data_IF_454053582071
#
_entry.id   IF_454053582071
#
_cell.length_a   1.000
_cell.length_b   1.000
_cell.length_c   1.000
_cell.angle_alpha   90.00
_cell.angle_beta   90.00
_cell.angle_gamma   90.00
#
_symmetry.space_group_name_H-M   'P 1'
#
loop_
_entity.id
_entity.type
_entity.pdbx_description
1 polymer ?
#
# COMPACT_ATOMS: atom_id res chain seq x y z
N UNK A 1 -31.65 -29.27 1.99
CA UNK A 1 -31.47 -27.54 2.80
C UNK A 1 -31.07 -26.97 1.56
N UNK A 2 -32.23 -26.01 1.10
CA UNK A 2 -31.76 -24.96 -0.01
C UNK A 2 -30.53 -23.98 0.59
N UNK A 3 -29.76 -23.57 0.17
CA UNK A 3 -28.87 -22.37 1.03
C UNK A 3 -29.06 -21.07 0.40
N UNK A 4 -30.19 -20.20 1.08
CA UNK A 4 -30.78 -19.13 0.56
C UNK A 4 -29.33 -18.29 0.32
N UNK A 5 -29.89 -16.92 -0.31
CA UNK A 5 -29.02 -16.08 -0.90
C UNK A 5 -28.00 -15.74 0.17
N UNK A 6 -26.58 -15.51 -0.37
CA UNK A 6 -25.82 -15.32 1.08
C UNK A 6 -26.09 -13.95 0.80
N UNK A 7 -26.31 -13.25 2.10
CA UNK A 7 -26.52 -11.90 3.05
C UNK A 7 -24.74 -11.72 3.62
N UNK A 8 -23.89 -11.56 2.23
CA UNK A 8 -22.31 -10.93 3.46
C UNK A 8 -22.95 -9.72 4.46
N UNK A 9 -22.77 -9.81 5.65
CA UNK A 9 -22.57 -8.85 6.26
C UNK A 9 -21.29 -8.00 6.24
N UNK A 10 -21.22 -7.26 5.19
CA UNK A 10 -20.03 -5.97 5.34
C UNK A 10 -20.60 -5.11 5.41
N UNK A 11 -20.64 -4.30 6.44
CA UNK A 11 -20.68 -3.40 6.85
C UNK A 11 -19.65 -2.08 6.00
N UNK A 12 -20.38 -1.27 5.85
CA UNK A 12 -19.76 -0.38 4.94
C UNK A 12 -18.00 -0.02 4.78
N UNK A 13 -17.36 -0.56 6.44
CA UNK A 13 -16.05 -0.17 6.59
C UNK A 13 -15.48 -1.66 7.20
N UNK A 14 -15.79 -2.36 6.18
CA UNK A 14 -15.36 -3.78 6.60
C UNK A 14 -13.89 -4.02 4.92
N UNK A 15 -14.49 -3.65 3.99
CA UNK A 15 -13.78 -3.52 2.59
C UNK A 15 -11.99 -3.11 2.45
N UNK A 16 -11.36 -2.66 3.92
CA UNK A 16 -9.91 -1.65 3.76
C UNK A 16 -8.81 -2.61 3.98
N UNK A 17 -9.07 -3.48 4.76
CA UNK A 17 -8.23 -3.69 5.40
C UNK A 17 -6.85 -4.79 4.82
N UNK A 18 -5.63 -4.76 3.86
CA UNK A 18 -4.62 -4.50 3.20
C UNK A 18 -4.00 -3.87 2.80
N UNK A 19 -2.96 -3.22 3.90
CA UNK A 19 -1.88 -1.99 4.02
C UNK A 19 -2.13 -0.60 2.71
N UNK A 20 -3.68 -0.08 2.92
CA UNK A 20 -3.89 0.72 2.46
C UNK A 20 -2.97 1.58 1.99
N UNK A 21 -2.40 1.28 0.40
CA UNK A 21 -1.90 2.17 -0.54
C UNK A 21 -2.16 3.36 -0.75
N UNK A 22 -3.51 3.31 -0.82
CA UNK A 22 -4.45 4.46 -1.46
C UNK A 22 -5.17 5.02 -0.04
N UNK A 23 -4.88 4.28 0.82
CA UNK A 23 -5.99 4.64 2.27
C UNK A 23 -4.95 5.69 3.55
N UNK A 24 -3.51 5.90 2.64
CA UNK A 24 -2.47 6.39 3.55
C UNK A 24 -1.54 5.45 3.84
N UNK A 25 -1.19 4.35 3.32
CA UNK A 25 0.02 3.28 3.88
C UNK A 25 -0.30 3.28 5.57
N UNK A 26 -1.51 2.89 5.84
CA UNK A 26 -1.68 2.63 7.14
C UNK A 26 -1.05 1.39 7.26
N UNK A 27 -0.51 0.82 8.40
CA UNK A 27 -0.27 -0.18 9.02
C UNK A 27 -1.07 -0.86 9.96
N UNK A 28 -1.18 -2.13 9.81
CA UNK A 28 -1.83 -3.07 10.56
C UNK A 28 -1.40 -3.37 11.61
N UNK A 29 -2.45 -3.23 12.77
CA UNK A 29 -2.06 -4.02 14.43
C UNK A 29 -1.28 -5.35 14.59
N UNK A 30 -0.50 -5.57 15.23
CA UNK A 30 0.16 -7.10 15.22
C UNK A 30 -0.90 -7.91 15.36
N UNK A 31 -0.65 -9.17 14.37
CA UNK A 31 -1.66 -10.24 14.96
C UNK A 31 -3.32 -9.99 13.91
N UNK A 32 -3.20 -8.86 13.59
CA UNK A 32 -5.02 -8.47 12.91
C UNK A 32 -5.11 -9.17 11.54
N UNK A 33 -4.40 -9.43 10.51
CA UNK A 33 -4.40 -10.11 9.77
C UNK A 33 -4.78 -11.44 9.75
N UNK A 34 -4.07 -11.95 11.28
CA UNK A 34 -4.07 -13.59 11.70
C UNK A 34 -5.46 -14.28 12.21
N UNK A 35 -5.99 -12.82 12.73
CA UNK A 35 -7.41 -12.88 13.79
C UNK A 35 -8.60 -12.75 12.35
N UNK A 36 -8.61 -11.83 11.34
CA UNK A 36 -9.54 -12.07 10.02
C UNK A 36 -9.07 -13.39 9.68
N UNK A 37 -8.17 -13.98 8.96
CA UNK A 37 -8.10 -14.82 8.13
C UNK A 37 -9.12 -15.93 8.83
N UNK A 38 -8.69 -16.33 10.45
CA UNK A 38 -9.17 -17.38 11.41
C UNK A 38 -10.96 -17.31 11.38
N UNK A 39 -11.64 -15.90 11.40
CA UNK A 39 -12.88 -15.61 11.09
C UNK A 39 -13.52 -15.79 10.14
N UNK A 40 -13.03 -15.22 8.94
CA UNK A 40 -13.36 -15.77 7.44
C UNK A 40 -13.07 -17.17 7.42
N UNK A 41 -11.93 -17.81 7.75
CA UNK A 41 -11.76 -19.31 7.54
C UNK A 41 -13.27 -20.27 8.01
N UNK A 42 -13.41 -20.21 9.48
CA UNK A 42 -14.29 -20.09 9.60
C UNK A 42 -15.80 -20.10 9.19
N UNK A 43 -16.31 -19.25 8.88
CA UNK A 43 -17.33 -19.02 8.36
C UNK A 43 -17.32 -19.57 6.77
N UNK A 44 -16.32 -20.14 6.08
CA UNK A 44 -16.19 -20.98 4.99
C UNK A 44 -15.84 -20.03 3.92
N UNK A 45 -15.12 -18.92 4.28
CA UNK A 45 -14.46 -17.71 3.25
C UNK A 45 -13.56 -17.99 3.04
N UNK A 46 -12.81 -17.57 1.85
CA UNK A 46 -11.65 -17.43 1.43
C UNK A 46 -10.93 -16.07 1.49
N UNK A 47 -9.56 -15.67 2.08
CA UNK A 47 -8.69 -15.12 2.16
C UNK A 47 -7.80 -14.69 1.32
N UNK A 48 -7.98 -13.04 0.66
CA UNK A 48 -7.51 -12.87 -0.79
C UNK A 48 -6.85 -11.38 -0.24
N UNK A 49 -4.99 -11.55 -0.61
CA UNK A 49 -4.10 -10.66 -0.45
C UNK A 49 -3.88 -9.53 -1.55
N UNK A 50 -4.51 -8.52 -1.61
CA UNK A 50 -4.44 -7.76 -2.41
C UNK A 50 -2.56 -7.12 -2.08
N UNK A 51 -1.68 -7.74 -3.25
CA UNK A 51 0.11 -6.81 -3.02
C UNK A 51 0.13 -6.73 -4.82
N UNK A 52 -0.74 -5.53 -4.78
CA UNK A 52 -0.73 -5.09 -6.21
C UNK A 52 0.69 -3.76 -5.84
N UNK A 53 0.60 -3.25 -4.31
CA UNK A 53 1.10 -1.95 -3.80
C UNK A 53 2.49 -2.30 -2.78
N UNK A 54 1.79 -3.83 -2.40
CA UNK A 54 2.95 -4.02 -1.29
C UNK A 54 3.86 -5.18 -1.38
N UNK A 55 3.93 -6.33 -2.75
CA UNK A 55 4.28 -7.22 -2.80
C UNK A 55 5.53 -6.63 -3.59
N UNK A 56 6.72 -7.60 -3.94
CA UNK A 56 7.41 -7.59 -4.70
C UNK A 56 9.02 -6.39 -3.72
N UNK A 57 9.12 -6.83 -2.64
CA UNK A 57 9.74 -6.21 -1.30
C UNK A 57 9.75 -4.61 -1.66
N UNK A 58 8.84 -4.59 -1.76
CA UNK A 58 8.17 -3.05 -1.28
C UNK A 58 8.23 -2.33 -0.13
N UNK A 59 7.65 -3.55 0.82
CA UNK A 59 7.76 -3.40 2.18
C UNK A 59 9.32 -3.10 3.20
N UNK A 60 10.37 -3.77 1.97
CA UNK A 60 11.45 -3.55 2.39
C UNK A 60 11.96 -4.85 3.43
N UNK A 61 10.73 -5.45 4.69
CA UNK A 61 11.57 -6.51 5.50
C UNK A 61 10.75 -7.61 5.06
N UNK A 62 10.08 -7.95 3.75
CA UNK A 62 9.37 -8.86 3.71
C UNK A 62 9.55 -8.72 2.07
N UNK A 63 9.26 -9.81 1.22
CA UNK A 63 8.81 -10.28 -0.09
C UNK A 63 6.89 -9.74 -0.24
N UNK A 64 6.35 -9.94 0.62
CA UNK A 64 4.95 -9.66 0.41
C UNK A 64 4.78 -9.17 1.59
N UNK A 65 3.40 -8.43 1.86
CA UNK A 65 3.05 -7.24 2.49
C UNK A 65 2.34 -8.50 3.47
N UNK A 66 1.91 -9.49 2.81
CA UNK A 66 1.18 -10.33 4.34
C UNK A 66 1.45 -11.27 5.13
N UNK A 67 3.17 -11.16 4.67
CA UNK A 67 4.13 -11.67 5.69
C UNK A 67 4.40 -11.11 6.61
N UNK A 68 4.25 -9.62 6.82
CA UNK A 68 4.24 -9.38 7.77
C UNK A 68 3.45 -8.94 8.98
N UNK A 69 2.73 -10.12 8.91
CA UNK A 69 1.22 -10.25 9.87
C UNK A 69 1.66 -11.80 9.77
N UNK A 70 2.61 -12.55 9.21
CA UNK A 70 2.68 -13.94 9.55
C UNK A 70 1.58 -15.00 9.05
N UNK A 71 0.77 -15.04 7.78
CA UNK A 71 -0.18 -15.00 7.37
C UNK A 71 -0.29 -15.34 6.00
N UNK A 72 -0.64 -16.35 5.29
CA UNK A 72 -0.72 -17.04 4.17
C UNK A 72 -2.10 -16.58 3.19
N UNK A 73 -2.44 -16.29 2.84
CA UNK A 73 -3.60 -16.20 2.01
C UNK A 73 -4.17 -17.26 1.12
N UNK A 74 -5.17 -17.41 0.44
CA UNK A 74 -5.54 -18.38 -0.37
C UNK A 74 -5.09 -17.69 -1.71
N UNK A 75 -5.36 -16.41 -1.83
CA UNK A 75 -5.18 -16.28 -3.34
C UNK A 75 -4.21 -14.54 -3.41
N UNK A 76 -3.47 -14.60 -3.94
CA UNK A 76 -2.83 -12.92 -3.87
C UNK A 76 -3.22 -12.63 -5.11
N UNK A 77 -3.49 -11.15 -5.33
CA UNK A 77 -3.00 -10.73 -6.36
C UNK A 77 -2.03 -9.30 -6.94
N UNK A 78 -1.36 -9.44 -8.01
CA UNK A 78 -0.47 -8.69 -7.87
C UNK A 78 -0.44 -7.84 -9.35
N UNK A 79 0.18 -6.76 -9.32
CA UNK A 79 0.48 -6.13 -10.63
C UNK A 79 1.61 -4.69 -10.44
N UNK A 80 2.00 -4.06 -10.84
CA UNK A 80 2.66 -2.25 -10.62
C UNK A 80 4.43 -3.22 -10.28
N UNK A 81 4.44 -3.28 -9.72
CA UNK A 81 6.25 -3.84 -9.56
C UNK A 81 6.31 -4.83 -10.19
N UNK A 82 5.56 -6.10 -10.61
CA UNK A 82 5.96 -6.95 -11.30
C UNK A 82 6.25 -6.57 -12.85
N UNK A 83 5.65 -5.39 -13.30
CA UNK A 83 5.96 -4.94 -14.44
C UNK A 83 6.92 -4.11 -14.36
N UNK A 84 7.31 -3.84 -13.27
CA UNK A 84 8.11 -2.31 -13.43
C UNK A 84 7.83 -1.08 -14.47
N UNK A 85 6.54 -0.72 -15.04
CA UNK A 85 6.06 0.22 -16.30
C UNK A 85 5.42 -1.05 -17.01
N UNK A 86 6.05 -2.03 -17.89
CA UNK A 86 5.05 -2.81 -18.10
C UNK A 86 4.23 -3.27 -17.32
N UNK A 87 2.68 -3.50 -18.75
CA UNK A 87 0.99 -4.29 -18.49
C UNK A 87 1.15 -5.49 -17.59
N UNK A 88 2.08 -5.43 -16.67
CA UNK A 88 1.61 -7.05 -16.34
C UNK A 88 1.39 -7.35 -14.92
N UNK A 89 0.15 -8.07 -14.71
CA UNK A 89 -0.40 -8.62 -13.26
C UNK A 89 -0.66 -9.92 -13.81
N UNK A 90 -1.02 -10.76 -12.11
CA UNK A 90 -0.68 -11.99 -12.07
C UNK A 90 -1.91 -12.20 -10.71
N UNK A 91 -2.40 -13.33 -11.04
CA UNK A 91 -3.09 -14.06 -9.71
C UNK A 91 -2.50 -15.26 -9.22
N UNK A 92 -2.42 -15.90 -8.47
CA UNK A 92 -1.69 -16.89 -7.72
C UNK A 92 -2.66 -17.36 -6.35
N UNK A 93 -2.88 -18.55 -6.52
CA UNK A 93 -3.95 -19.43 -5.47
C UNK A 93 -3.23 -20.73 -5.20
N UNK A 94 -4.35 -20.96 -4.17
CA UNK A 94 -4.06 -22.82 -3.94
C UNK A 94 -4.50 -23.65 -5.36
N UNK A 95 -3.97 -24.50 -5.29
CA UNK A 95 -4.35 -25.58 -6.47
C UNK A 95 -6.42 -26.08 -6.02
N UNK A 96 -6.51 -26.19 -5.21
CA UNK A 96 -7.94 -26.70 -4.92
C UNK A 96 -9.28 -25.03 -5.56
N UNK A 97 -8.68 -24.22 -5.43
CA UNK A 97 -9.09 -23.40 -5.92
C UNK A 97 -8.95 -22.52 -7.36
N UNK A 98 -7.67 -23.25 -7.99
CA UNK A 98 -6.72 -22.99 -9.25
C UNK A 98 -7.98 -24.44 -10.10
N UNK A 99 -8.38 -25.40 -9.42
CA UNK A 99 -9.04 -26.66 -10.18
C UNK A 99 -10.28 -25.95 -10.69
N UNK A 100 -10.83 -25.52 -9.96
CA UNK A 100 -12.65 -24.75 -9.86
C UNK A 100 -12.42 -23.64 -11.08
N UNK A 101 -11.51 -22.71 -11.11
CA UNK A 101 -11.35 -21.35 -11.87
C UNK A 101 -10.76 -22.24 -13.59
N UNK A 102 -10.35 -23.62 -13.61
CA UNK A 102 -9.59 -24.68 -14.98
C UNK A 102 -11.18 -24.57 -15.34
N UNK A 103 -12.17 -24.90 -14.81
CA UNK A 103 -13.29 -25.31 -15.52
C UNK A 103 -14.38 -24.49 -16.07
N UNK A 104 -13.70 -23.22 -15.96
CA UNK A 104 -14.35 -22.07 -16.80
C UNK A 104 -13.66 -21.31 -17.50
N UNK A 105 -13.90 -20.89 -18.39
CA UNK A 105 -13.42 -20.11 -19.32
C UNK A 105 -12.67 -18.50 -18.87
N UNK A 106 -11.81 -18.56 -18.96
CA UNK A 106 -10.57 -17.32 -18.50
C UNK A 106 -10.02 -16.83 -19.62
N UNK A 107 -10.29 -15.54 -19.98
CA UNK A 107 -9.62 -15.42 -21.68
C UNK A 107 -8.99 -13.86 -21.28
N UNK A 108 -8.18 -13.67 -21.70
CA UNK A 108 -7.11 -12.20 -21.77
C UNK A 108 -6.11 -11.78 -23.13
N UNK A 109 -6.82 -11.29 -23.73
CA UNK A 109 -5.64 -11.26 -25.13
C UNK A 109 -4.68 -10.78 -24.65
N UNK A 110 -4.58 -9.97 -23.75
CA UNK A 110 -2.83 -9.65 -23.41
C UNK A 110 -2.50 -10.87 -22.27
N UNK A 111 -2.92 -11.39 -21.59
CA UNK A 111 -2.45 -11.96 -20.26
C UNK A 111 -1.34 -12.96 -21.24
N UNK A 112 -0.21 -12.63 -20.00
CA UNK A 112 1.07 -13.13 -20.27
C UNK A 112 2.04 -13.10 -21.02
N UNK A 113 1.74 -12.31 -21.98
CA UNK A 113 2.12 -12.13 -23.66
C UNK A 113 3.58 -12.38 -23.28
N UNK A 114 4.49 -13.08 -24.25
CA UNK A 114 5.92 -13.05 -23.73
C UNK A 114 6.88 -12.26 -23.69
N UNK A 115 6.74 -10.77 -24.64
CA UNK A 115 7.24 -9.40 -24.14
C UNK A 115 7.08 -9.27 -22.47
N UNK A 116 5.87 -8.92 -21.88
CA UNK A 116 5.68 -8.38 -20.47
C UNK A 116 6.24 -9.17 -19.96
N UNK A 117 5.72 -10.68 -20.09
CA UNK A 117 6.65 -11.90 -19.33
C UNK A 117 8.40 -11.92 -19.23
N UNK A 118 8.94 -11.71 -20.36
CA UNK A 118 10.16 -11.34 -20.54
C UNK A 118 10.84 -10.37 -18.89
N UNK A 119 9.76 -9.41 -19.64
CA UNK A 119 10.37 -7.89 -18.83
C UNK A 119 10.29 -8.75 -17.47
N UNK A 120 9.12 -8.69 -17.02
CA UNK A 120 8.53 -9.24 -15.65
C UNK A 120 9.52 -10.22 -14.88
N UNK A 121 10.22 -11.26 -15.61
CA UNK A 121 11.19 -11.91 -15.37
C UNK A 121 12.38 -11.31 -14.99
N UNK A 122 12.85 -10.39 -15.69
CA UNK A 122 13.98 -9.31 -15.78
C UNK A 122 13.98 -8.65 -14.81
N UNK A 123 12.36 -7.94 -14.05
CA UNK A 123 12.60 -6.98 -12.94
C UNK A 123 12.84 -8.25 -11.43
N UNK A 124 12.15 -9.20 -11.50
CA UNK A 124 12.24 -10.14 -10.26
C UNK A 124 13.94 -10.25 -10.16
N UNK A 125 14.40 -10.90 -11.35
CA UNK A 125 15.97 -11.40 -10.84
C UNK A 125 16.93 -9.62 -9.99
N UNK A 126 16.30 -8.28 -10.91
CA UNK A 126 16.61 -7.06 -10.10
C UNK A 126 16.71 -6.88 -8.52
N UNK A 127 15.00 -7.32 -8.23
CA UNK A 127 14.50 -7.35 -7.43
C UNK A 127 15.88 -8.30 -6.10
N UNK A 128 15.55 -9.60 -6.91
CA UNK A 128 16.09 -10.77 -5.87
C UNK A 128 17.51 -10.78 -5.36
N UNK A 129 18.44 -10.07 -6.64
CA UNK A 129 19.56 -9.52 -5.86
C UNK A 129 19.74 -8.32 -4.84
N UNK A 130 19.16 -7.32 -5.06
CA UNK A 130 19.31 -6.34 -4.23
C UNK A 130 18.35 -5.55 -3.94
N UNK A 131 17.46 -5.39 -4.50
CA UNK A 131 16.35 -3.85 -4.18
C UNK A 131 16.04 -4.09 -2.74
N UNK A 132 15.41 -5.54 -2.29
CA UNK A 132 14.14 -5.58 -1.05
C UNK A 132 15.51 -4.73 -0.02
N UNK A 133 16.71 -5.35 0.14
CA UNK A 133 17.42 -5.41 1.32
C UNK A 133 17.74 -3.64 1.27
N UNK A 134 17.93 -2.92 -0.48
CA UNK A 134 17.91 -1.69 -0.64
C UNK A 134 16.53 -0.54 0.42
N UNK A 135 15.53 -1.43 -0.38
CA UNK A 135 14.55 -0.52 0.06
C UNK A 135 14.60 -0.70 1.78
N UNK A 136 14.97 -1.27 2.38
CA UNK A 136 14.63 -1.22 3.57
C UNK A 136 15.91 -0.42 4.40
N UNK A 137 16.70 -0.11 3.84
CA UNK A 137 17.47 0.76 4.17
C UNK A 137 17.61 2.10 3.81
N UNK A 138 16.98 2.24 2.25
CA UNK A 138 16.58 3.67 1.73
C UNK A 138 15.34 4.24 2.65
N UNK A 139 14.57 3.47 2.67
CA UNK A 139 13.23 3.43 3.42
C UNK A 139 13.01 4.30 4.66
N UNK A 140 13.91 3.17 5.46
CA UNK A 140 14.64 3.93 7.28
C UNK A 140 15.19 4.99 7.22
N UNK A 141 15.52 5.46 6.32
CA UNK A 141 16.75 6.59 6.54
C UNK A 141 15.45 7.79 5.70
N UNK A 142 14.33 7.26 4.74
CA UNK A 142 13.55 8.44 4.81
C UNK A 142 12.31 8.32 5.87
N UNK A 143 12.44 8.21 6.73
CA UNK A 143 11.30 7.43 7.41
C UNK A 143 11.89 8.30 9.03
N UNK A 144 13.00 7.96 9.06
CA UNK A 144 13.97 8.86 9.83
C UNK A 144 14.36 10.07 10.18
N UNK A 145 14.19 11.22 8.44
CA UNK A 145 14.18 12.27 8.51
C UNK A 145 13.01 12.60 8.37
N UNK A 146 12.00 11.93 8.21
CA UNK A 146 10.78 12.66 7.95
C UNK A 146 9.81 12.47 9.89
N UNK A 147 10.27 12.18 10.54
CA UNK A 147 10.37 11.82 11.75
C UNK A 147 10.93 13.25 12.24
N UNK A 148 12.59 13.34 12.31
CA UNK A 148 12.71 14.48 12.68
C UNK A 148 12.37 15.80 12.55
N UNK A 149 11.87 16.15 10.71
CA UNK A 149 11.02 17.01 10.58
C UNK A 149 9.69 16.96 11.17
N UNK A 150 8.72 16.36 11.40
CA UNK A 150 7.84 16.25 12.68
C UNK A 150 8.18 16.90 13.99
N UNK A 151 9.23 16.41 14.63
CA UNK A 151 9.90 17.03 15.72
C UNK A 151 9.95 18.26 15.94
N UNK A 152 10.81 18.98 14.83
CA UNK A 152 11.20 20.40 14.41
C UNK A 152 9.92 21.37 14.12
N UNK A 153 8.65 20.58 13.72
CA UNK A 153 7.84 21.23 12.83
C UNK A 153 6.36 21.07 13.27
N UNK A 154 6.13 20.53 14.58
CA UNK A 154 4.95 20.47 15.15
C UNK A 154 3.76 21.56 14.75
N UNK A 155 4.08 22.38 14.19
CA UNK A 155 3.43 23.72 13.80
C UNK A 155 3.01 23.42 12.63
N UNK A 156 3.44 22.91 11.45
CA UNK A 156 3.60 22.74 10.06
C UNK A 156 2.07 22.50 9.75
N UNK A 157 1.22 21.86 10.61
CA UNK A 157 -0.07 21.14 10.03
C UNK A 157 0.00 19.96 9.31
N UNK A 158 1.28 19.63 8.45
CA UNK A 158 1.15 18.55 7.96
C UNK A 158 1.42 17.06 8.84
N UNK A 159 0.35 16.04 8.72
CA UNK A 159 0.69 14.81 8.91
C UNK A 159 2.03 14.62 7.89
N UNK A 160 2.76 14.02 8.42
CA UNK A 160 4.23 13.55 7.91
C UNK A 160 3.92 11.94 8.64
N UNK A 161 3.65 11.02 7.37
CA UNK A 161 3.46 9.65 8.45
C UNK A 161 2.85 8.68 7.46
N UNK A 162 2.84 7.33 8.12
CA UNK A 162 1.95 6.30 7.25
C UNK A 162 0.36 6.64 8.16
N UNK A 163 -0.41 6.83 7.21
CA UNK A 163 -1.76 6.99 7.15
C UNK A 163 -2.16 7.89 6.51
N UNK A 164 -3.57 7.95 6.37
CA UNK A 164 -4.46 9.55 6.13
C UNK A 164 -5.30 8.92 5.21
N UNK A 165 -6.81 8.44 5.66
CA UNK A 165 -8.07 8.39 5.39
C UNK A 165 -8.74 9.76 4.93
N UNK A 166 -8.27 11.14 5.20
CA UNK A 166 -9.08 12.28 4.96
C UNK A 166 -8.11 13.11 4.06
N UNK A 167 -7.19 13.16 3.34
CA UNK A 167 -6.43 13.32 2.19
C UNK A 167 -5.60 14.36 2.62
N UNK A 168 -5.08 14.27 4.09
CA UNK A 168 -4.31 15.35 4.79
C UNK A 168 -3.37 14.40 4.95
N UNK A 169 -2.83 13.40 4.04
CA UNK A 169 -1.40 12.90 4.10
C UNK A 169 -0.33 13.23 3.05
N UNK A 170 0.60 13.56 3.07
CA UNK A 170 1.89 13.67 1.80
C UNK A 170 2.57 11.94 1.88
N UNK A 171 2.10 11.75 0.58
CA UNK A 171 2.54 10.38 0.65
C UNK A 171 4.35 10.28 -0.42
N UNK A 172 4.72 9.35 -0.21
CA UNK A 172 6.12 9.48 -0.80
C UNK A 172 6.23 7.74 -1.30
N UNK A 173 6.26 7.27 -2.52
CA UNK A 173 6.53 5.95 -3.12
C UNK A 173 8.08 6.15 -3.86
N UNK A 174 8.57 6.68 -3.45
CA UNK A 174 10.10 6.48 -4.59
C UNK A 174 10.10 5.12 -5.28
N UNK A 175 11.03 5.03 -6.65
CA UNK A 175 11.01 3.99 -7.24
C UNK A 175 12.10 2.84 -6.10
N UNK A 176 12.28 1.76 -6.16
CA UNK A 176 13.30 0.79 -5.83
C UNK A 176 14.66 1.05 -5.61
N UNK A 177 15.26 1.73 -6.43
CA UNK A 177 16.73 2.01 -6.60
C UNK A 177 16.94 3.60 -6.10
N UNK A 178 15.86 4.36 -5.87
CA UNK A 178 15.95 5.52 -5.19
C UNK A 178 17.27 6.00 -4.23
N UNK A 179 18.05 6.59 -4.37
CA UNK A 179 19.37 6.56 -3.30
C UNK A 179 18.76 7.46 -1.74
N UNK A 180 19.64 7.31 -0.99
CA UNK A 180 20.57 8.14 -0.30
C UNK A 180 20.03 9.65 -0.28
N UNK A 181 20.82 10.02 -1.30
CA UNK A 181 21.13 11.54 -2.04
C UNK A 181 19.90 11.62 -2.40
N UNK A 182 18.91 11.09 -3.31
CA UNK A 182 17.96 11.42 -4.23
C UNK A 182 16.99 12.02 -2.94
N UNK A 183 17.02 10.42 -1.98
CA UNK A 183 15.74 11.40 -0.82
C UNK A 183 16.28 12.79 -0.12
N UNK A 184 17.46 13.05 -0.24
CA UNK A 184 17.99 14.22 0.85
C UNK A 184 17.09 15.40 -0.17
N UNK A 185 17.79 15.22 -1.46
CA UNK A 185 17.27 16.35 -2.66
C UNK A 185 15.86 16.11 -2.21
N UNK A 186 14.78 15.25 -2.39
CA UNK A 186 13.18 15.04 -2.81
C UNK A 186 12.83 15.91 -1.23
N UNK A 187 13.49 15.32 -0.14
CA UNK A 187 13.39 16.25 1.31
C UNK A 187 13.82 17.06 0.99
N UNK A 188 14.55 18.26 0.68
CA UNK A 188 14.84 19.45 0.65
C UNK A 188 13.85 20.35 -0.27
N UNK A 189 13.42 19.63 -1.30
CA UNK A 189 12.17 20.11 -2.08
C UNK A 189 10.92 20.09 -1.66
N UNK A 190 10.77 19.09 -0.84
CA UNK A 190 9.40 19.07 -0.19
C UNK A 190 9.29 19.53 1.24
N UNK A 191 10.47 19.94 2.02
CA UNK A 191 10.01 21.05 3.09
C UNK A 191 10.14 22.62 2.37
N UNK A 192 10.93 23.22 1.24
CA UNK A 192 10.84 24.24 0.91
C UNK A 192 9.63 24.40 0.08
N UNK A 193 8.75 23.45 -0.40
CA UNK A 193 7.26 23.55 -0.46
C UNK A 193 6.21 23.50 0.02
N UNK A 194 6.41 22.97 1.45
CA UNK A 194 5.48 23.00 2.33
C UNK A 194 5.92 24.87 3.10
N UNK A 195 7.04 24.65 3.04
CA UNK A 195 7.25 26.67 3.94
C UNK A 195 6.43 27.22 2.60
N UNK A 196 6.56 27.37 1.53
CA UNK A 196 5.57 27.81 0.52
C UNK A 196 4.17 28.20 0.39
N UNK A 197 4.27 26.87 0.67
CA UNK A 197 2.43 26.50 0.60
C UNK A 197 1.70 27.51 2.22
N UNK A 198 2.45 27.02 3.47
CA UNK A 198 2.70 28.08 4.58
C UNK A 198 2.73 29.49 4.76
N UNK A 199 3.03 30.03 3.81
CA UNK A 199 3.38 31.50 3.64
C UNK A 199 2.18 31.58 2.59
N UNK A 200 1.66 31.39 1.91
CA UNK A 200 0.63 31.13 0.80
C UNK A 200 -0.76 31.21 1.79
N UNK A 201 -0.94 30.20 2.41
CA UNK A 201 -2.05 29.64 3.34
C UNK A 201 -1.43 30.00 4.59
N UNK A 202 -1.63 31.27 5.60
CA UNK A 202 -1.51 31.15 7.00
C UNK A 202 -2.99 30.14 8.06
N UNK A 203 -2.43 29.90 8.86
CA UNK A 203 -3.12 29.46 9.78
C UNK A 203 -4.54 30.02 9.77
N UNK A 204 -5.48 29.52 9.79
CA UNK A 204 -6.84 30.57 9.57
C UNK A 204 -7.97 30.42 8.56
N UNK A 205 -6.73 30.41 7.48
CA UNK A 205 -7.47 30.62 6.08
C UNK A 205 -8.69 29.25 5.83
N UNK A 206 -9.92 29.83 5.20
CA UNK A 206 -11.26 28.58 4.82
C UNK A 206 -10.06 28.11 3.82
N UNK A 207 -9.75 27.26 3.95
CA UNK A 207 -8.95 26.17 3.04
C UNK A 207 -10.81 25.31 2.02
N UNK A 208 -11.94 25.33 2.67
CA UNK A 208 -12.68 24.71 1.77
C UNK A 208 -12.94 25.23 0.35
N UNK A 209 -12.51 26.23 -0.38
CA UNK A 209 -12.03 26.51 -1.73
C UNK A 209 -11.38 25.79 -2.55
N UNK A 210 -10.40 25.23 -1.72
CA UNK A 210 -8.98 25.10 -1.98
C UNK A 210 -8.85 23.77 -1.81
N UNK A 211 -9.07 22.32 -2.75
CA UNK A 211 -9.49 21.16 -2.02
C UNK A 211 -8.37 20.70 -1.09
N UNK A 212 -7.35 20.97 -0.86
CA UNK A 212 -6.54 20.35 0.50
C UNK A 212 -6.95 20.76 1.69
N UNK A 213 -7.37 19.79 2.58
CA UNK A 213 -8.08 20.07 3.84
C UNK A 213 -6.77 19.87 4.87
N UNK A 214 -6.42 21.17 5.03
CA UNK A 214 -5.73 21.29 6.06
C UNK A 214 -5.80 21.57 7.42
N UNK A 215 -5.79 20.30 8.60
CA UNK A 215 -6.80 20.57 9.76
C UNK A 215 -7.37 19.12 10.60
N UNK A 216 -6.24 19.22 11.99
CA UNK A 216 -6.86 18.65 13.03
C UNK A 216 -8.56 19.39 13.51
N UNK A 217 -9.18 19.07 13.42
CA UNK A 217 -10.68 19.56 14.15
C UNK A 217 -10.87 18.44 15.18
N UNK A 218 -9.79 18.79 16.38
CA UNK A 218 -10.29 17.94 17.28
C UNK A 218 -11.80 18.65 17.81
N UNK A 219 -12.82 17.74 17.18
CA UNK A 219 -13.66 17.81 18.00
C UNK A 219 -14.52 16.73 18.01
N UNK A 220 -14.09 15.90 19.51
CA UNK A 220 -14.73 14.84 20.26
C UNK A 220 -16.46 14.56 19.42
N UNK A 221 -17.10 14.27 19.24
CA UNK A 221 -18.26 13.97 19.19
C UNK A 221 -18.72 13.96 20.41
N UNK A 222 -19.73 14.44 20.89
CA UNK A 222 -20.24 14.48 22.26
C UNK A 222 -21.16 13.60 22.16
#
# INVERSE_FOLDING_TARGET
MNPGPFRGVFGPDATRYAKEGVGGAVELAPGYLKQVYDIVRKAGGVCIADEVQTGFGRTGSHYWGFETQGVIPDIVTMAKGIGNGLPLGAVVTTPEIASVMAQKIQFNTFGGNPGCSAGGLAVLRVIDKERQAHCADVGSHLIGRLRSLQDEHDKLGVLLGKGGLRGNVFRIKPPMCFTKDDAGRSFSFSIDFIAKLNKQFPKGTDTQQIGFQWGYSQTEPS
#
